data_IF_870236194509
#
_entry.id   IF_870236194509
#
_cell.length_a   1.000
_cell.length_b   1.000
_cell.length_c   1.000
_cell.angle_alpha   90.00
_cell.angle_beta   90.00
_cell.angle_gamma   90.00
#
_symmetry.space_group_name_H-M   'P 1'
#
loop_
_entity.id
_entity.type
_entity.pdbx_description
1 polymer ?
#
# COMPACT_ATOMS: atom_id res chain seq x y z
N UNK A 1 7.82 -25.91 18.86
CA UNK A 1 7.25 -24.50 19.37
C UNK A 1 7.40 -23.35 19.18
N UNK A 2 6.28 -22.79 18.11
CA UNK A 2 6.31 -21.49 17.64
C UNK A 2 6.62 -20.46 18.74
N UNK A 3 7.88 -19.24 18.43
CA UNK A 3 8.03 -18.32 19.39
C UNK A 3 6.86 -17.41 19.21
N UNK A 4 6.91 -17.09 20.84
CA UNK A 4 5.54 -15.96 20.57
C UNK A 4 5.93 -14.54 19.57
N UNK A 5 7.03 -14.36 20.51
CA UNK A 5 7.87 -13.32 19.52
C UNK A 5 7.46 -12.91 18.11
N UNK A 6 7.59 -14.03 17.48
CA UNK A 6 8.07 -14.15 16.22
C UNK A 6 6.39 -13.86 15.30
N UNK A 7 5.67 -14.99 15.83
CA UNK A 7 4.12 -14.89 15.80
C UNK A 7 3.52 -13.38 15.66
N UNK A 8 4.43 -12.64 16.93
CA UNK A 8 3.63 -11.26 16.72
C UNK A 8 4.15 -9.96 15.60
N UNK A 9 5.44 -10.20 15.38
CA UNK A 9 5.83 -9.77 14.48
C UNK A 9 5.05 -10.10 12.75
N UNK A 10 4.98 -11.41 12.92
CA UNK A 10 4.08 -11.96 11.60
C UNK A 10 2.51 -11.45 11.82
N UNK A 11 2.10 -11.43 12.88
CA UNK A 11 0.68 -10.60 13.07
C UNK A 11 0.59 -9.19 12.52
N UNK A 12 1.71 -8.16 12.79
CA UNK A 12 2.06 -6.84 12.41
C UNK A 12 2.17 -6.90 11.17
N UNK A 13 2.99 -7.23 10.31
CA UNK A 13 3.45 -7.56 9.40
C UNK A 13 2.13 -7.47 8.17
N UNK A 14 1.35 -8.66 8.81
CA UNK A 14 -0.30 -9.47 7.97
C UNK A 14 -0.98 -8.11 7.76
N UNK A 15 -1.41 -7.11 9.37
CA UNK A 15 -2.25 -6.63 9.65
C UNK A 15 -1.22 -5.26 8.87
N UNK A 16 -0.48 -4.61 8.60
CA UNK A 16 0.01 -3.60 7.83
C UNK A 16 -0.30 -3.76 6.05
N UNK A 17 0.14 -5.40 5.81
CA UNK A 17 -0.07 -5.51 4.42
C UNK A 17 -1.50 -5.15 4.21
N UNK A 18 -2.23 -5.61 4.39
CA UNK A 18 -4.38 -5.97 4.83
C UNK A 18 -4.28 -3.70 4.94
N UNK A 19 -3.95 -3.47 5.37
CA UNK A 19 -3.55 -1.71 5.73
C UNK A 19 -3.56 -1.00 4.77
N UNK A 20 -2.65 -1.46 4.45
CA UNK A 20 -2.00 -0.63 2.79
C UNK A 20 -2.74 -1.19 1.77
N UNK A 21 -3.68 -2.45 1.21
CA UNK A 21 -4.14 -2.40 0.00
C UNK A 21 -5.48 -2.44 0.46
N UNK A 22 -6.26 -2.71 1.57
CA UNK A 22 -7.56 -1.30 1.88
C UNK A 22 -7.70 -0.37 1.84
N UNK A 23 -6.80 0.46 2.65
CA UNK A 23 -6.80 2.28 2.55
C UNK A 23 -5.83 2.49 1.02
N UNK A 24 -5.62 1.84 0.24
CA UNK A 24 -5.47 2.00 -1.29
C UNK A 24 -6.76 2.61 -2.18
N UNK A 25 -7.52 0.82 -1.87
CA UNK A 25 -8.43 0.64 -2.46
C UNK A 25 -10.16 1.73 -2.23
N UNK A 26 -9.93 1.97 -0.92
CA UNK A 26 -10.82 3.27 0.04
C UNK A 26 -10.61 4.55 -0.48
N UNK A 27 -9.32 4.92 -0.76
CA UNK A 27 -9.53 6.35 -1.29
C UNK A 27 -9.45 5.83 -2.94
N UNK A 28 -9.48 4.83 -3.69
CA UNK A 28 -9.75 4.91 -4.98
C UNK A 28 -11.29 4.97 -4.86
N UNK A 29 -11.85 4.17 -4.51
CA UNK A 29 -13.26 4.22 -4.63
C UNK A 29 -13.59 5.24 -4.40
N UNK A 30 -13.74 5.97 -3.47
CA UNK A 30 -13.97 7.43 -2.72
C UNK A 30 -13.97 8.58 -3.95
N UNK A 31 -12.60 8.49 -4.40
CA UNK A 31 -12.20 9.33 -5.88
C UNK A 31 -13.13 8.76 -6.76
N UNK A 32 -13.46 7.46 -7.36
CA UNK A 32 -13.86 7.18 -8.37
C UNK A 32 -15.51 7.94 -8.41
N UNK A 33 -16.12 7.61 -6.67
CA UNK A 33 -17.59 8.06 -7.32
C UNK A 33 -17.66 9.29 -6.75
N UNK A 34 -16.78 10.10 -6.30
CA UNK A 34 -16.31 11.78 -6.40
C UNK A 34 -16.28 12.03 -8.00
N UNK A 35 -15.58 11.48 -8.58
CA UNK A 35 -15.62 11.72 -10.64
C UNK A 35 -16.81 11.34 -10.81
N UNK A 36 -17.79 10.40 -10.05
CA UNK A 36 -19.18 10.14 -11.09
C UNK A 36 -19.73 11.04 -10.59
N UNK A 37 -20.44 11.31 -9.27
CA UNK A 37 -21.34 12.40 -8.79
C UNK A 37 -20.72 13.45 -9.89
N UNK A 38 -19.92 14.26 -9.72
CA UNK A 38 -19.03 15.28 -10.55
C UNK A 38 -19.84 14.94 -12.33
N UNK A 39 -19.72 13.84 -12.82
CA UNK A 39 -20.27 13.54 -14.12
C UNK A 39 -21.65 13.62 -14.40
N UNK A 40 -22.17 12.93 -13.22
CA UNK A 40 -23.48 12.73 -13.24
C UNK A 40 -24.48 14.61 -13.17
N UNK A 41 -23.66 15.48 -12.36
CA UNK A 41 -23.94 16.75 -12.15
C UNK A 41 -24.03 17.67 -12.96
N UNK A 42 -23.09 17.05 -14.61
CA UNK A 42 -22.93 17.23 -16.00
C UNK A 42 -22.51 19.18 -16.01
N UNK A 43 -20.73 18.69 -14.77
CA UNK A 43 -20.26 20.14 -14.17
C UNK A 43 -19.61 19.97 -15.21
N UNK A 44 -18.66 19.27 -16.40
CA UNK A 44 -17.73 19.41 -17.05
C UNK A 44 -17.32 18.07 -17.78
N UNK A 45 -16.53 18.17 -18.60
CA UNK A 45 -16.68 17.44 -20.53
C UNK A 45 -17.16 16.30 -20.62
N UNK A 46 -17.58 15.83 -21.99
CA UNK A 46 -17.79 14.82 -22.77
C UNK A 46 -16.83 12.67 -22.44
N UNK A 47 -15.94 13.19 -21.80
CA UNK A 47 -15.28 11.77 -20.92
C UNK A 47 -14.23 11.86 -19.90
N UNK A 48 -14.67 11.01 -18.70
CA UNK A 48 -14.11 11.10 -17.70
C UNK A 48 -12.89 9.53 -17.65
N UNK A 49 -11.90 9.56 -17.31
CA UNK A 49 -10.57 8.86 -17.01
C UNK A 49 -10.44 8.46 -15.59
N UNK A 50 -11.86 7.06 -15.74
CA UNK A 50 -11.83 6.62 -14.10
C UNK A 50 -10.21 6.00 -13.71
N UNK A 51 -9.44 5.31 -14.76
CA UNK A 51 -7.99 4.84 -14.41
C UNK A 51 -7.27 5.94 -15.23
N UNK A 52 -6.08 6.66 -14.67
CA UNK A 52 -4.94 7.48 -15.01
C UNK A 52 -3.59 6.19 -15.23
N UNK A 53 -2.97 6.64 -15.90
CA UNK A 53 -1.74 5.52 -16.15
C UNK A 53 -0.23 6.23 -14.98
N UNK A 54 -0.45 7.29 -14.33
CA UNK A 54 0.23 7.23 -12.83
C UNK A 54 -1.07 6.29 -11.33
N UNK A 55 -2.07 6.22 -11.81
CA UNK A 55 -3.21 5.85 -10.66
C UNK A 55 -2.20 4.24 -10.59
N UNK A 56 -2.24 4.03 -11.90
CA UNK A 56 -1.32 2.49 -11.90
C UNK A 56 -0.35 1.80 -11.39
N UNK A 57 0.75 3.29 -11.54
CA UNK A 57 2.03 3.62 -10.51
C UNK A 57 1.87 3.35 -9.21
N UNK A 58 0.85 4.32 -8.79
CA UNK A 58 0.11 4.74 -7.11
C UNK A 58 -0.30 3.02 -6.89
N UNK A 59 -1.03 2.28 -7.54
CA UNK A 59 -1.00 0.80 -7.17
C UNK A 59 -0.16 0.10 -7.30
N UNK A 60 0.81 0.05 -8.65
CA UNK A 60 2.51 -0.79 -8.22
C UNK A 60 2.71 -0.64 -7.39
N UNK A 61 3.27 0.69 -6.70
CA UNK A 61 3.84 0.84 -5.45
C UNK A 61 3.77 0.60 -4.49
N UNK A 62 2.19 0.12 -4.04
CA UNK A 62 1.28 -0.45 -3.12
C UNK A 62 1.70 -2.32 -3.06
N UNK A 63 1.68 -2.09 -4.17
CA UNK A 63 1.86 -3.71 -4.51
C UNK A 63 3.02 -4.05 -4.43
N UNK A 64 4.11 -3.76 -4.34
CA UNK A 64 5.83 -3.84 -4.91
C UNK A 64 5.98 -3.51 -2.92
N UNK A 65 4.96 -2.75 -2.13
CA UNK A 65 5.50 -2.85 -1.14
C UNK A 65 4.63 -3.84 -0.38
N UNK A 66 3.74 -4.52 -0.61
CA UNK A 66 2.82 -5.96 -0.13
C UNK A 66 3.76 -6.75 -0.28
N UNK A 67 4.46 -7.12 -1.46
CA UNK A 67 5.44 -8.46 -2.38
C UNK A 67 6.64 -8.24 -1.10
N UNK A 68 7.16 -6.98 -0.62
CA UNK A 68 8.57 -6.90 0.25
C UNK A 68 7.87 -7.62 1.73
N UNK A 69 6.66 -7.33 2.16
CA UNK A 69 6.18 -8.10 3.30
C UNK A 69 5.98 -9.21 3.12
N UNK A 70 5.36 -9.83 2.49
CA UNK A 70 4.83 -11.40 2.12
C UNK A 70 6.53 -11.66 1.88
N UNK A 71 7.59 -11.56 1.51
CA UNK A 71 9.13 -12.17 1.38
C UNK A 71 9.77 -11.95 2.74
N UNK A 72 9.17 -11.00 3.56
CA UNK A 72 9.41 -10.91 4.98
C UNK A 72 8.51 -11.87 5.60
N UNK A 73 7.66 -12.02 5.68
CA UNK A 73 6.69 -13.31 6.46
C UNK A 73 7.14 -14.75 5.75
N UNK A 74 7.73 -15.11 4.74
CA UNK A 74 8.53 -15.93 4.16
C UNK A 74 9.66 -16.59 5.06
N UNK A 75 10.33 -15.12 5.15
CA UNK A 75 11.38 -15.52 5.89
C UNK A 75 11.38 -15.38 7.21
N UNK A 76 10.60 -14.81 7.82
CA UNK A 76 10.45 -15.14 9.22
C UNK A 76 9.78 -16.20 9.83
N UNK A 77 9.38 -17.24 9.23
CA UNK A 77 9.43 -18.79 9.80
C UNK A 77 10.68 -19.47 9.44
N UNK A 78 11.97 -19.16 9.29
CA UNK A 78 13.41 -19.75 9.20
C UNK A 78 14.40 -18.98 10.02
N UNK A 79 13.76 -17.60 10.45
CA UNK A 79 14.97 -16.87 11.34
C UNK A 79 14.96 -17.10 12.64
N UNK A 80 16.03 -17.14 13.55
CA UNK A 80 16.28 -16.73 14.78
C UNK A 80 15.82 -15.32 15.64
N UNK A 81 15.91 -15.47 16.44
CA UNK A 81 14.76 -13.96 17.31
C UNK A 81 15.44 -12.71 16.89
N UNK A 82 16.97 -12.46 16.86
CA UNK A 82 17.77 -11.28 16.09
C UNK A 82 17.31 -11.32 14.71
N UNK A 83 17.34 -12.06 14.52
CA UNK A 83 17.47 -11.70 12.95
C UNK A 83 15.71 -12.07 11.90
N UNK A 84 14.71 -12.27 13.31
CA UNK A 84 13.61 -11.80 12.65
C UNK A 84 12.83 -10.66 13.48
N UNK A 85 13.96 -9.60 14.07
CA UNK A 85 13.76 -8.37 14.65
C UNK A 85 13.92 -7.51 13.82
N UNK A 86 15.68 -8.11 13.00
CA UNK A 86 16.45 -7.27 12.32
C UNK A 86 15.25 -7.13 11.03
N UNK A 87 15.07 -8.48 10.58
CA UNK A 87 14.13 -8.40 9.42
C UNK A 87 13.44 -7.40 9.36
N UNK A 88 12.08 -7.75 10.62
CA UNK A 88 11.31 -6.98 10.29
C UNK A 88 11.20 -5.35 10.55
N UNK A 89 12.29 -4.52 10.87
CA UNK A 89 13.01 -3.31 11.11
C UNK A 89 13.00 -2.93 9.56
N UNK A 90 14.03 -3.86 8.66
CA UNK A 90 14.13 -3.77 7.44
C UNK A 90 12.47 -3.69 6.24
N UNK A 91 11.97 -4.28 6.56
CA UNK A 91 10.87 -4.72 6.26
C UNK A 91 9.94 -3.10 6.36
N UNK A 92 9.85 -2.51 7.89
CA UNK A 92 9.42 -1.64 8.14
C UNK A 92 10.02 -0.16 7.15
N UNK A 93 11.07 -0.32 7.24
CA UNK A 93 11.62 1.09 6.49
C UNK A 93 11.52 1.36 5.07
N UNK A 94 11.44 -0.31 4.38
CA UNK A 94 11.63 -0.66 3.19
C UNK A 94 9.94 0.07 2.66
N UNK A 95 9.17 -0.25 3.29
CA UNK A 95 7.87 -0.25 2.92
C UNK A 95 7.42 1.48 3.42
N UNK A 96 7.92 1.93 4.27
CA UNK A 96 7.68 3.53 4.81
C UNK A 96 8.44 4.28 3.33
N UNK A 97 9.27 4.15 2.98
CA UNK A 97 10.15 4.47 1.67
C UNK A 97 9.00 4.72 0.57
N UNK A 98 8.27 3.31 0.26
CA UNK A 98 7.24 3.38 -0.64
C UNK A 98 6.40 4.14 -0.52
N UNK A 99 6.04 3.70 0.79
CA UNK A 99 4.49 5.21 0.96
C UNK A 99 4.92 6.00 1.03
N UNK A 100 6.06 6.50 1.05
CA UNK A 100 6.62 7.79 1.21
C UNK A 100 6.22 8.23 -0.27
N UNK A 101 7.24 7.92 -1.36
CA UNK A 101 6.81 8.03 -2.61
C UNK A 101 5.60 7.77 -3.52
N UNK A 102 5.15 6.61 -2.94
CA UNK A 102 3.33 6.74 -3.63
C UNK A 102 2.65 7.74 -3.29
N UNK A 103 3.27 8.06 -2.03
CA UNK A 103 2.22 9.34 -1.61
C UNK A 103 2.79 10.94 -2.24
N UNK A 104 3.65 11.20 -2.41
CA UNK A 104 4.53 12.07 -3.52
C UNK A 104 4.07 12.53 -4.72
N UNK A 105 3.84 11.05 -5.31
CA UNK A 105 3.53 11.15 -6.93
C UNK A 105 1.83 11.46 -6.68
N UNK A 106 1.30 10.85 -6.02
CA UNK A 106 -0.04 11.10 -5.70
C UNK A 106 -0.46 12.72 -5.51
N UNK A 107 -0.21 13.29 -4.50
CA UNK A 107 -0.18 14.84 -4.26
C UNK A 107 0.50 15.37 -5.84
N UNK A 108 1.27 15.35 -6.01
CA UNK A 108 1.87 15.89 -6.99
C UNK A 108 1.13 16.20 -8.56
N UNK A 109 0.27 14.91 -8.42
CA UNK A 109 -1.27 15.13 -9.74
C UNK A 109 -2.12 16.36 -9.18
N UNK A 110 -2.52 16.91 -8.25
CA UNK A 110 -3.74 17.50 -7.97
C UNK A 110 -2.99 19.15 -7.76
N UNK A 111 -1.94 19.82 -8.32
CA UNK A 111 -1.44 21.13 -8.18
C UNK A 111 -1.36 21.19 -10.23
N UNK A 112 -1.03 19.98 -11.29
CA UNK A 112 -1.25 20.14 -12.37
C UNK A 112 -2.44 20.43 -13.31
#
# INVERSE_FOLDING_TARGET
MRNLRTDALRKSLLAMKNSLISSYELKTAIREESLFERAWKREEPDYLIFSDYRRNEGRRRILDAAEIIDGALEQLESCDQMAASKLYLQTLNAVALLTKWAGILESSVRES
#
